data_IF_565282582000
#
_entry.id   IF_565282582000
#
_cell.length_a   1.000
_cell.length_b   1.000
_cell.length_c   1.000
_cell.angle_alpha   90.00
_cell.angle_beta   90.00
_cell.angle_gamma   90.00
#
_symmetry.space_group_name_H-M   'P 1'
#
loop_
_entity.id
_entity.type
_entity.pdbx_description
1 polymer ?
#
# COMPACT_ATOMS: atom_id res chain seq x y z
N UNK A 1 -2.17 -3.80 -1.66
CA UNK A 1 -2.60 -4.05 -0.46
C UNK A 1 -2.64 -5.43 0.21
N UNK A 2 -2.69 -6.46 -0.87
CA UNK A 2 -2.26 -7.85 -0.64
C UNK A 2 -1.27 -8.65 0.29
N UNK A 3 -0.53 -8.06 -0.25
CA UNK A 3 0.93 -8.36 0.29
C UNK A 3 1.77 -7.73 1.66
N UNK A 4 1.29 -6.60 2.28
CA UNK A 4 1.07 -6.09 3.54
C UNK A 4 0.99 -7.56 4.58
N UNK A 5 1.23 -6.75 5.73
CA UNK A 5 1.30 -7.62 6.60
C UNK A 5 -0.37 -7.12 7.34
N UNK A 6 -1.27 -7.92 8.00
CA UNK A 6 -2.02 -7.49 8.65
C UNK A 6 -1.59 -6.65 9.90
N UNK A 7 -2.16 -5.76 10.65
CA UNK A 7 -1.94 -4.69 11.40
C UNK A 7 -1.56 -5.13 13.24
N UNK A 8 -0.11 -5.47 13.15
CA UNK A 8 0.24 -6.31 14.93
C UNK A 8 0.35 -8.09 14.14
N UNK A 9 0.68 -8.18 13.01
CA UNK A 9 1.22 -9.40 12.72
C UNK A 9 2.00 -10.20 11.80
N UNK A 10 2.95 -10.73 11.61
CA UNK A 10 3.44 -11.52 10.00
C UNK A 10 2.57 -12.07 8.99
N UNK A 11 1.56 -11.89 9.19
CA UNK A 11 0.51 -12.80 8.36
C UNK A 11 -0.22 -11.39 7.58
N UNK A 12 0.20 -11.77 6.11
CA UNK A 12 -0.22 -11.50 4.93
C UNK A 12 -2.02 -10.94 5.20
N UNK A 13 -1.79 -9.72 4.27
CA UNK A 13 -3.98 -9.80 4.19
C UNK A 13 -4.38 -10.93 3.01
N UNK A 14 -3.74 -10.77 2.15
CA UNK A 14 -4.10 -11.79 1.07
C UNK A 14 -4.54 -13.45 1.56
N UNK A 15 -4.00 -13.82 3.01
CA UNK A 15 -4.35 -14.87 3.38
C UNK A 15 -5.89 -14.58 4.08
N UNK A 16 -6.36 -13.53 4.49
CA UNK A 16 -7.69 -13.35 5.22
C UNK A 16 -8.50 -12.40 4.04
N UNK A 17 -8.06 -12.17 3.23
CA UNK A 17 -8.74 -11.39 1.88
C UNK A 17 -7.99 -11.86 0.40
N UNK A 18 -8.16 -12.82 0.26
CA UNK A 18 -7.72 -13.59 -1.16
C UNK A 18 -7.81 -12.51 -2.53
N UNK A 19 -7.37 -10.70 -2.25
CA UNK A 19 -6.80 -10.31 -3.53
C UNK A 19 -5.45 -10.06 -3.62
N UNK A 20 -4.91 -9.76 -5.29
CA UNK A 20 -3.87 -9.35 -5.56
C UNK A 20 -2.69 -10.90 -4.65
N UNK A 21 -3.11 -12.13 -4.98
CA UNK A 21 -2.18 -13.21 -4.85
C UNK A 21 -1.07 -13.10 -5.83
N UNK A 22 -1.38 -12.52 -7.05
CA UNK A 22 -0.40 -12.78 -7.79
C UNK A 22 1.15 -11.67 -8.00
N UNK A 23 0.62 -11.08 -6.84
CA UNK A 23 1.23 -10.41 -6.09
C UNK A 23 2.77 -10.69 -5.04
N UNK A 24 2.34 -12.11 -5.12
CA UNK A 24 3.20 -12.59 -3.72
C UNK A 24 4.49 -13.13 -4.43
N UNK A 25 4.41 -13.28 -5.47
CA UNK A 25 5.39 -14.17 -6.28
C UNK A 25 7.00 -12.72 -5.82
N UNK A 26 6.38 -11.39 -6.78
CA UNK A 26 6.98 -10.62 -6.45
C UNK A 26 7.11 -10.03 -5.13
N UNK A 27 6.09 -9.76 -4.47
CA UNK A 27 6.73 -9.95 -2.87
C UNK A 27 8.37 -10.78 -2.15
N UNK A 28 7.89 -12.21 -2.74
CA UNK A 28 8.94 -13.07 -2.34
C UNK A 28 10.26 -12.70 -3.48
N UNK A 29 10.55 -12.27 -4.94
CA UNK A 29 11.30 -11.93 -5.20
C UNK A 29 11.83 -10.61 -4.38
N UNK A 30 11.35 -9.64 -4.24
CA UNK A 30 11.95 -8.97 -3.81
C UNK A 30 12.67 -8.79 -2.27
N UNK A 31 12.07 -9.92 -1.51
CA UNK A 31 12.68 -10.24 -0.38
C UNK A 31 13.76 -11.24 -0.62
N UNK A 32 13.90 -11.70 -1.84
CA UNK A 32 15.07 -12.55 -2.43
C UNK A 32 16.39 -11.54 -2.50
N UNK A 33 16.33 -10.65 -3.24
CA UNK A 33 16.82 -9.44 -3.43
C UNK A 33 18.11 -8.95 -2.56
N UNK A 34 19.62 -8.45 -3.23
CA UNK A 34 20.08 -7.84 -1.88
C UNK A 34 19.09 -6.20 -1.88
N UNK A 35 19.87 -5.68 -0.74
CA UNK A 35 18.99 -4.63 -0.36
C UNK A 35 19.49 -3.35 -1.22
N UNK A 36 20.73 -3.30 -1.71
CA UNK A 36 20.71 -2.52 -2.64
C UNK A 36 19.90 -2.45 -4.25
N UNK A 37 19.39 -4.12 -4.84
CA UNK A 37 19.24 -4.22 -5.73
C UNK A 37 18.22 -3.07 -6.60
N UNK A 38 17.17 -2.39 -5.62
CA UNK A 38 16.18 -1.89 -6.44
C UNK A 38 16.31 -0.30 -5.38
N UNK A 39 16.35 0.56 -6.30
CA UNK A 39 16.40 1.98 -6.03
C UNK A 39 14.78 2.51 -4.96
N UNK A 40 14.06 1.52 -5.51
CA UNK A 40 12.44 1.75 -4.95
C UNK A 40 11.45 0.20 -4.61
N UNK A 41 10.35 -0.11 -4.16
CA UNK A 41 10.30 -1.52 -3.91
C UNK A 41 9.10 -1.41 -4.11
N UNK A 42 8.03 -2.21 -3.49
CA UNK A 42 6.47 -1.97 -3.69
C UNK A 42 5.25 -1.59 -3.44
N UNK A 43 4.44 -0.44 -3.74
CA UNK A 43 3.75 0.50 -3.48
C UNK A 43 2.25 -0.82 -3.69
N UNK A 44 1.66 -0.73 -2.86
CA UNK A 44 0.68 -1.60 -1.84
C UNK A 44 -1.31 -1.12 -1.94
N UNK A 45 -1.77 0.20 -2.70
CA UNK A 45 -2.89 0.58 -2.87
C UNK A 45 -3.29 -0.55 -2.73
N UNK A 46 -4.88 0.02 -2.21
CA UNK A 46 -6.39 -1.42 -2.95
C UNK A 46 -6.38 -0.83 -4.20
N UNK A 47 -6.88 0.04 -3.76
CA UNK A 47 -7.24 0.49 -5.59
C UNK A 47 -6.77 1.75 -5.72
N UNK A 48 -6.60 2.12 -6.81
CA UNK A 48 -5.80 3.21 -7.95
C UNK A 48 -7.04 3.86 -8.78
N UNK A 49 -7.19 5.04 -8.76
CA UNK A 49 -8.22 5.68 -9.73
C UNK A 49 -7.46 6.94 -10.20
N UNK A 50 -7.36 7.51 -11.27
CA UNK A 50 -7.32 8.69 -12.11
C UNK A 50 -8.13 9.65 -11.73
N UNK A 51 -7.11 10.73 -11.43
CA UNK A 51 -7.29 12.20 -10.70
C UNK A 51 -8.52 13.25 -12.21
N UNK A 52 -7.70 12.68 -13.31
CA UNK A 52 -8.56 12.76 -14.49
C UNK A 52 -8.11 12.15 -15.43
N UNK A 53 -9.35 12.04 -16.51
CA UNK A 53 -9.10 11.77 -17.72
C UNK A 53 -7.94 12.20 -19.16
N UNK A 54 -7.43 13.38 -18.67
CA UNK A 54 -6.96 13.82 -19.68
C UNK A 54 -5.15 13.10 -18.43
N UNK A 55 -4.13 12.64 -19.68
CA UNK A 55 -3.02 12.42 -19.56
C UNK A 55 -2.31 13.57 -19.95
N UNK A 56 -1.85 14.18 -18.63
CA UNK A 56 -1.04 15.71 -18.76
C UNK A 56 0.57 15.00 -18.04
N UNK A 57 1.41 15.72 -18.86
CA UNK A 57 3.00 15.22 -17.87
C UNK A 57 3.65 17.35 -17.79
N UNK A 58 3.83 17.74 -16.70
CA UNK A 58 4.06 17.31 -15.37
C UNK A 58 2.37 16.79 -14.81
N UNK A 59 2.48 15.40 -14.20
CA UNK A 59 1.04 15.54 -13.23
C UNK A 59 0.69 16.67 -12.51
N UNK A 60 -0.22 17.09 -12.59
CA UNK A 60 -0.08 17.95 -11.06
C UNK A 60 -1.21 16.90 -10.68
N UNK A 61 -1.27 16.91 -9.69
CA UNK A 61 -2.17 16.34 -7.98
C UNK A 61 -2.82 17.06 -7.57
N UNK A 62 -3.95 17.23 -7.30
CA UNK A 62 -4.93 18.62 -6.56
C UNK A 62 -4.73 17.82 -5.49
N UNK A 63 -4.34 16.96 -4.99
CA UNK A 63 -5.26 15.36 -3.85
C UNK A 63 -3.73 16.00 -2.56
N UNK A 64 -4.63 15.90 -1.25
CA UNK A 64 -3.24 15.81 -0.49
C UNK A 64 -2.17 14.73 -0.31
N UNK A 65 -0.89 15.16 0.05
CA UNK A 65 -0.61 14.00 0.71
C UNK A 65 -0.72 12.90 0.95
N UNK A 66 -0.04 11.50 0.85
CA UNK A 66 -0.47 10.48 1.15
C UNK A 66 0.69 10.16 2.11
N UNK A 67 0.02 9.20 3.29
CA UNK A 67 0.34 8.61 4.42
C UNK A 67 0.65 7.17 4.24
N UNK A 68 2.16 7.18 4.59
CA UNK A 68 3.01 5.49 4.22
C UNK A 68 2.85 5.01 5.36
N UNK A 69 3.20 3.73 5.24
CA UNK A 69 4.06 2.95 6.12
C UNK A 69 4.51 1.63 5.43
N UNK A 70 5.53 1.07 6.47
CA UNK A 70 6.33 0.01 5.70
C UNK A 70 5.93 -1.13 6.61
N UNK A 71 5.34 -2.41 5.56
CA UNK A 71 4.81 -3.77 5.55
C UNK A 71 3.73 -3.53 6.66
N UNK A 72 3.16 -2.90 6.59
CA UNK A 72 1.59 -3.13 6.95
C UNK A 72 0.40 -1.77 6.44
N UNK A 73 -0.56 -1.32 6.36
CA UNK A 73 -1.30 -0.56 6.04
C UNK A 73 -1.13 0.77 7.54
N UNK A 74 -0.89 2.30 6.83
CA UNK A 74 -1.01 2.82 7.70
C UNK A 74 -2.43 3.39 7.74
N UNK A 75 -2.78 4.08 9.13
CA UNK A 75 -3.67 4.66 9.71
C UNK A 75 -5.30 3.53 9.49
N UNK A 76 -4.95 2.25 10.08
CA UNK A 76 -5.44 1.32 10.36
C UNK A 76 -6.36 1.16 11.02
N UNK A 77 -7.63 1.16 10.80
CA UNK A 77 -8.91 1.49 11.61
C UNK A 77 -9.22 0.32 12.66
N UNK A 78 -8.84 0.31 13.54
CA UNK A 78 -9.36 -1.18 14.56
C UNK A 78 -10.55 -1.03 15.19
N UNK A 79 -10.98 -2.15 14.78
CA UNK A 79 -12.43 -2.42 15.03
C UNK A 79 -12.32 -4.00 15.85
N UNK A 80 -13.70 -3.28 17.03
CA UNK A 80 -13.85 -4.97 17.36
C UNK A 80 -14.63 -5.99 16.94
N UNK A 81 -14.78 -6.00 15.48
CA UNK A 81 -15.17 -6.90 14.42
C UNK A 81 -13.93 -8.06 14.78
N UNK A 82 -12.75 -7.61 14.67
CA UNK A 82 -11.87 -8.58 14.69
C UNK A 82 -11.47 -9.62 15.64
N UNK A 83 -12.39 -9.47 16.79
CA UNK A 83 -12.24 -10.49 17.52
C UNK A 83 -13.50 -11.64 17.43
N UNK A 84 -13.83 -11.32 16.20
CA UNK A 84 -15.23 -12.13 15.62
C UNK A 84 -14.47 -13.64 15.22
N UNK A 85 -14.56 -14.92 15.89
CA UNK A 85 -13.98 -15.99 15.59
C UNK A 85 -14.07 -16.39 13.90
N UNK A 86 -13.14 -16.97 13.45
CA UNK A 86 -13.00 -17.32 12.38
C UNK A 86 -12.52 -15.86 11.08
N UNK A 87 -13.67 -15.09 11.16
CA UNK A 87 -14.03 -14.00 9.79
C UNK A 87 -13.97 -12.40 10.47
N UNK A 88 -13.15 -12.38 11.62
CA UNK A 88 -13.14 -11.18 12.23
C UNK A 88 -11.99 -10.11 11.54
N UNK A 89 -10.91 -11.08 11.27
CA UNK A 89 -10.32 -10.16 10.28
C UNK A 89 -10.37 -9.93 8.95
N UNK A 90 -11.07 -10.81 8.36
CA UNK A 90 -11.76 -10.26 7.14
C UNK A 90 -12.52 -9.24 7.29
N UNK A 91 -13.90 -9.62 7.99
CA UNK A 91 -14.53 -8.22 8.04
C UNK A 91 -13.45 -7.03 8.33
N UNK A 92 -12.83 -7.11 9.35
CA UNK A 92 -12.01 -5.60 9.58
C UNK A 92 -11.30 -5.07 7.98
N UNK A 93 -10.73 -5.98 7.52
CA UNK A 93 -10.08 -5.99 6.03
C UNK A 93 -11.06 -4.74 5.09
N UNK A 94 -12.07 -5.46 5.06
CA UNK A 94 -13.02 -5.36 4.34
C UNK A 94 -14.01 -3.91 4.83
N UNK A 95 -14.17 -3.52 5.94
CA UNK A 95 -14.37 -2.29 6.58
C UNK A 95 -13.20 -0.91 6.18
N UNK A 96 -11.80 -1.72 6.01
CA UNK A 96 -10.86 -0.89 6.23
C UNK A 96 -10.82 -0.65 4.62
N UNK A 97 -10.88 -1.83 3.37
CA UNK A 97 -10.74 -1.34 2.13
C UNK A 97 -11.02 -0.28 1.14
N UNK A 98 -12.06 0.05 1.53
CA UNK A 98 -12.39 1.90 0.63
C UNK A 98 -11.78 2.76 0.94
N UNK A 99 -11.12 2.89 2.29
CA UNK A 99 -10.19 3.78 2.45
C UNK A 99 -8.80 4.10 2.24
N UNK A 100 -8.04 2.72 1.48
CA UNK A 100 -6.98 2.78 0.48
C UNK A 100 -7.24 2.74 -1.01
N UNK A 101 -8.30 3.87 -1.02
CA UNK A 101 -8.47 3.99 -2.40
C UNK A 101 -7.55 5.51 -2.64
N UNK A 102 -6.45 5.13 -3.27
CA UNK A 102 -6.02 6.78 -4.07
C UNK A 102 -5.53 6.86 -4.97
N UNK A 103 -4.68 8.07 -5.55
CA UNK A 103 -5.01 8.46 -7.24
C UNK A 103 -3.52 8.05 -7.77
N UNK A 104 -3.79 7.65 -9.31
CA UNK A 104 -2.25 7.08 -9.82
C UNK A 104 -1.49 8.47 -9.74
N UNK A 105 -1.69 9.52 -9.43
CA UNK A 105 -1.16 11.00 -9.49
C UNK A 105 -0.40 11.39 -8.32
N UNK A 106 -0.67 10.94 -7.36
CA UNK A 106 -0.63 10.86 -5.77
C UNK A 106 0.76 9.66 -5.46
N UNK A 107 0.19 8.76 -5.90
CA UNK A 107 1.21 7.99 -6.57
C UNK A 107 2.68 7.97 -6.61
N UNK A 108 2.41 8.35 -7.91
CA UNK A 108 3.49 8.66 -8.94
C UNK A 108 4.55 10.01 -8.17
N UNK A 109 3.55 11.40 -7.57
CA UNK A 109 4.48 12.01 -6.86
C UNK A 109 5.09 11.42 -5.78
N UNK A 110 4.62 10.41 -5.09
CA UNK A 110 4.97 9.92 -3.92
C UNK A 110 6.23 9.41 -4.31
N UNK A 111 6.61 8.67 -5.44
CA UNK A 111 7.64 7.67 -5.83
C UNK A 111 8.67 8.90 -6.06
N UNK A 112 8.27 9.62 -7.00
CA UNK A 112 9.07 10.62 -7.84
C UNK A 112 9.52 11.34 -6.35
N UNK A 113 8.98 11.80 -5.29
CA UNK A 113 9.82 12.82 -4.64
C UNK A 113 10.95 11.98 -3.74
N UNK A 114 10.45 10.67 -3.30
CA UNK A 114 11.86 10.27 -2.44
C UNK A 114 12.57 9.59 -3.32
N UNK A 115 12.50 9.38 -4.56
CA UNK A 115 13.52 8.27 -5.56
C UNK A 115 14.66 10.21 -5.63
N UNK A 116 14.14 11.09 -5.56
CA UNK A 116 14.79 12.12 -5.57
C UNK A 116 15.85 12.54 -4.32
N UNK A 117 15.28 12.53 -3.47
CA UNK A 117 16.40 12.11 -1.82
C UNK A 117 17.43 11.40 -2.34
N UNK A 118 17.18 10.55 -2.73
CA UNK A 118 18.74 9.41 -3.16
C UNK A 118 18.83 8.27 -2.07
N UNK A 119 18.21 8.61 -1.42
CA UNK A 119 17.88 7.87 0.35
C UNK A 119 17.29 6.86 0.22
N UNK A 120 16.39 6.26 -0.16
CA UNK A 120 14.82 5.70 -0.61
C UNK A 120 15.02 4.79 0.95
N UNK A 121 14.01 5.35 1.75
CA UNK A 121 13.42 4.26 3.33
C UNK A 121 13.21 3.24 2.59
N UNK A 122 12.24 2.71 1.50
CA UNK A 122 11.45 2.29 1.26
C UNK A 122 12.20 1.21 0.07
N UNK A 123 13.32 0.93 0.05
CA UNK A 123 14.13 -0.23 -0.40
C UNK A 123 13.79 -1.58 -0.02
N UNK A 124 13.60 -2.57 -1.04
CA UNK A 124 13.43 -4.04 -0.20
C UNK A 124 11.92 -4.09 0.45
N UNK A 125 11.19 -3.15 0.70
CA UNK A 125 10.14 -3.33 1.56
C UNK A 125 8.40 -2.90 0.85
N UNK A 126 7.63 -3.78 1.57
CA UNK A 126 6.00 -3.29 1.21
C UNK A 126 5.43 -2.08 1.66
N UNK A 127 4.75 -0.73 0.48
CA UNK A 127 5.11 0.73 0.92
C UNK A 127 3.40 0.81 1.04
N UNK A 128 2.51 0.53 2.29
CA UNK A 128 1.06 0.90 2.39
C UNK A 128 1.08 2.16 2.27
N UNK A 129 -0.52 2.79 1.51
CA UNK A 129 -0.39 3.79 1.15
C UNK A 129 -1.98 4.58 1.51
N UNK A 130 -2.26 5.63 2.20
CA UNK A 130 -3.56 6.21 2.77
C UNK A 130 -3.66 7.53 1.77
N UNK A 131 -4.87 8.02 1.57
CA UNK A 131 -4.79 9.41 1.73
C UNK A 131 -5.22 10.18 2.52
N UNK A 132 -4.13 11.17 3.24
CA UNK A 132 -4.41 11.96 4.72
C UNK A 132 -5.96 12.24 4.69
N UNK A 133 -6.56 12.34 4.35
CA UNK A 133 -8.24 12.98 4.38
C UNK A 133 -8.98 11.62 4.81
N UNK A 134 -8.83 10.29 5.00
CA UNK A 134 -9.57 9.46 4.96
C UNK A 134 -9.29 8.91 6.84
#
# INVERSE_FOLDING_TARGET
MGVLNYTGTESLLSNYMPVFLEHRQNYRLLKSLPPNAVDWSMLCPMTMVPESSDLSVPTKTAQGRLITATNSPPAWNQSWLRHIPLIGKTLTIMMNASRYTTTLEQNAELIAADLESRESRWSCATVGVIDASK
#
